data_IF_842821836037
#
_entry.id   IF_842821836037
#
_cell.length_a   1.000
_cell.length_b   1.000
_cell.length_c   1.000
_cell.angle_alpha   90.00
_cell.angle_beta   90.00
_cell.angle_gamma   90.00
#
_symmetry.space_group_name_H-M   'P 1'
#
loop_
_entity.id
_entity.type
_entity.pdbx_description
1 polymer ?
#
# COMPACT_ATOMS: atom_id res chain seq x y z
N UNK A 1 9.43 19.51 -40.50
CA UNK A 1 8.21 19.87 -39.77
C UNK A 1 7.13 18.79 -39.89
N UNK A 2 7.96 17.99 -38.90
CA UNK A 2 8.41 18.24 -37.75
C UNK A 2 7.35 18.54 -36.44
N UNK A 3 6.25 18.24 -36.19
CA UNK A 3 5.71 16.56 -35.46
C UNK A 3 4.81 16.99 -34.99
N UNK A 4 4.23 16.03 -34.77
CA UNK A 4 3.11 15.36 -33.47
C UNK A 4 2.67 13.91 -33.31
N UNK A 5 3.71 13.36 -33.49
CA UNK A 5 3.28 11.34 -32.68
C UNK A 5 3.13 11.63 -30.99
N UNK A 6 2.25 11.73 -30.35
CA UNK A 6 2.34 12.03 -29.20
C UNK A 6 1.29 10.61 -28.97
N UNK A 7 2.68 9.47 -29.46
CA UNK A 7 2.21 8.66 -28.65
C UNK A 7 1.58 7.98 -27.33
N UNK A 8 0.28 7.70 -27.22
CA UNK A 8 -0.24 7.63 -25.70
C UNK A 8 0.08 6.19 -25.59
N UNK A 9 0.98 5.91 -24.86
CA UNK A 9 1.67 4.48 -24.37
C UNK A 9 0.88 4.26 -23.23
N UNK A 10 -0.10 3.62 -23.34
CA UNK A 10 -1.51 3.23 -22.01
C UNK A 10 -0.28 1.93 -21.54
N UNK A 11 0.20 2.61 -20.41
CA UNK A 11 1.09 1.54 -19.86
C UNK A 11 -0.12 1.08 -18.79
N UNK A 12 -0.29 -0.24 -19.48
CA UNK A 12 -1.11 -1.32 -18.73
C UNK A 12 -1.05 -0.98 -17.22
N UNK A 13 -2.79 -0.34 -16.44
CA UNK A 13 -2.59 -1.32 -15.22
C UNK A 13 -1.83 -3.03 -15.35
N UNK A 14 -0.85 -3.36 -14.48
CA UNK A 14 -0.41 -4.56 -14.54
C UNK A 14 -1.62 -5.20 -13.42
N UNK A 15 -2.34 -5.63 -13.94
CA UNK A 15 -3.49 -6.12 -13.57
C UNK A 15 -3.06 -7.85 -13.68
N UNK A 16 -2.33 -8.09 -12.50
CA UNK A 16 -1.63 -9.31 -12.36
C UNK A 16 -3.08 -10.26 -12.12
N UNK A 17 -3.60 -10.31 -13.22
CA UNK A 17 -4.82 -11.67 -13.39
C UNK A 17 -4.03 -12.90 -13.58
N UNK A 18 -2.52 -13.06 -12.40
CA UNK A 18 -2.30 -14.48 -12.99
C UNK A 18 -3.56 -15.28 -12.19
N UNK A 19 -4.43 -16.01 -12.71
CA UNK A 19 -5.29 -17.01 -12.10
C UNK A 19 -4.28 -17.83 -11.01
N UNK A 20 -4.04 -17.86 -10.10
CA UNK A 20 -3.45 -18.94 -9.24
C UNK A 20 -4.02 -20.19 -9.28
N UNK A 21 -3.95 -21.15 -10.60
CA UNK A 21 -5.06 -22.11 -10.38
C UNK A 21 -4.37 -23.20 -8.89
N UNK A 22 -4.66 -22.79 -7.77
CA UNK A 22 -5.25 -23.31 -6.69
C UNK A 22 -6.44 -23.86 -5.82
N UNK A 23 -6.38 -24.61 -5.27
CA UNK A 23 -7.63 -25.39 -4.48
C UNK A 23 -8.16 -24.48 -4.05
N UNK A 24 -9.49 -24.27 -3.26
CA UNK A 24 -10.17 -23.30 -2.80
C UNK A 24 -9.78 -22.63 -1.79
N UNK A 25 -9.13 -21.62 -1.39
CA UNK A 25 -9.00 -20.98 -0.52
C UNK A 25 -9.15 -21.46 1.08
N UNK A 26 -8.17 -21.53 1.65
CA UNK A 26 -8.98 -22.10 3.28
C UNK A 26 -9.41 -21.35 4.04
N UNK A 27 -10.52 -21.24 4.89
CA UNK A 27 -11.09 -20.03 5.61
C UNK A 27 -9.89 -19.13 6.35
N UNK A 28 -8.71 -19.73 6.95
CA UNK A 28 -7.53 -19.25 6.96
C UNK A 28 -6.71 -18.08 6.35
N UNK A 29 -6.71 -18.57 4.96
CA UNK A 29 -6.00 -17.39 4.19
C UNK A 29 -7.34 -16.26 3.98
N UNK A 30 -7.93 -16.67 3.08
CA UNK A 30 -9.07 -15.95 3.63
C UNK A 30 -9.22 -14.64 4.72
N UNK A 31 -9.05 -15.52 5.94
CA UNK A 31 -8.94 -14.29 7.38
C UNK A 31 -7.57 -13.68 7.21
N UNK A 32 -7.04 -14.32 6.82
CA UNK A 32 -5.65 -13.51 6.31
C UNK A 32 -5.52 -12.26 5.75
N UNK A 33 -6.07 -12.90 4.37
CA UNK A 33 -6.07 -11.36 3.13
C UNK A 33 -6.86 -10.37 3.60
N UNK A 34 -7.98 -10.79 4.43
CA UNK A 34 -9.28 -9.54 4.78
C UNK A 34 -8.32 -8.59 5.78
N UNK A 35 -7.38 -9.29 6.80
CA UNK A 35 -6.60 -8.76 7.73
C UNK A 35 -5.55 -7.73 7.04
N UNK A 36 -4.32 -8.45 5.70
CA UNK A 36 -4.02 -7.44 5.25
C UNK A 36 -4.84 -6.28 4.45
N UNK A 37 -5.73 -6.67 3.91
CA UNK A 37 -5.96 -5.31 3.15
C UNK A 37 -6.88 -4.04 4.35
N UNK A 38 -7.54 -4.71 5.22
CA UNK A 38 -7.94 -3.99 5.95
C UNK A 38 -6.32 -2.91 6.71
N UNK A 39 -5.02 -3.58 6.64
CA UNK A 39 -4.14 -2.53 6.89
C UNK A 39 -3.52 -1.91 5.86
N UNK A 40 -3.55 -2.36 4.84
CA UNK A 40 -3.56 -1.36 3.01
C UNK A 40 -4.84 -0.53 3.22
N UNK A 41 -5.68 -0.24 3.80
CA UNK A 41 -6.79 0.71 3.73
C UNK A 41 -6.36 1.48 4.70
N UNK A 42 -5.96 0.99 6.22
CA UNK A 42 -5.52 2.12 7.29
C UNK A 42 -4.20 2.70 6.72
N UNK A 43 -3.16 2.46 6.39
CA UNK A 43 -2.26 2.93 5.55
C UNK A 43 -3.25 3.73 4.54
N UNK A 44 -3.68 3.74 3.18
CA UNK A 44 -4.19 5.04 2.65
C UNK A 44 -4.82 5.97 2.75
N UNK A 45 -5.76 5.50 4.13
CA UNK A 45 -6.45 6.23 4.90
C UNK A 45 -5.66 7.28 5.89
N UNK A 46 -4.35 7.10 6.30
CA UNK A 46 -3.62 7.59 7.36
C UNK A 46 -2.72 8.36 6.70
N UNK A 47 -3.00 8.43 4.99
CA UNK A 47 -1.84 9.46 4.36
C UNK A 47 -2.59 10.21 3.53
N UNK A 48 -4.26 10.05 3.89
CA UNK A 48 -5.26 10.76 3.12
C UNK A 48 -5.57 10.92 1.75
N UNK A 49 -5.26 9.30 1.42
CA UNK A 49 -5.17 9.15 0.04
C UNK A 49 -6.94 8.85 -0.23
N UNK A 50 -7.27 9.09 -1.16
CA UNK A 50 -8.43 8.02 -1.97
C UNK A 50 -8.11 6.89 -2.97
N UNK A 51 -8.85 6.37 -3.17
CA UNK A 51 -8.24 5.41 -4.38
C UNK A 51 -8.00 5.79 -5.48
N UNK A 52 -9.30 7.06 -5.87
CA UNK A 52 -8.74 7.71 -7.32
C UNK A 52 -7.14 8.32 -7.10
N UNK A 53 -6.91 9.14 -6.32
CA UNK A 53 -5.60 9.53 -6.25
C UNK A 53 -4.22 8.87 -5.97
N UNK A 54 -4.91 7.42 -5.32
CA UNK A 54 -3.97 6.12 -5.66
C UNK A 54 -3.34 6.09 -7.00
N UNK A 55 -4.68 5.96 -7.81
CA UNK A 55 -4.22 5.42 -9.26
C UNK A 55 -3.53 6.42 -9.77
N UNK A 56 -4.14 7.94 -9.51
CA UNK A 56 -3.38 9.13 -10.43
C UNK A 56 -1.86 8.97 -9.89
N UNK A 57 -1.77 9.18 -8.51
CA UNK A 57 -0.03 9.34 -7.97
C UNK A 57 0.65 7.86 -8.35
N UNK A 58 0.23 6.96 -8.67
CA UNK A 58 0.77 5.39 -9.12
C UNK A 58 1.39 5.42 -10.46
N UNK A 59 0.16 6.71 -11.49
CA UNK A 59 0.40 6.91 -12.75
C UNK A 59 -0.21 5.70 -13.87
N UNK A 60 -1.21 4.78 -12.70
CA UNK A 60 -1.94 4.09 -13.40
C UNK A 60 -1.25 2.67 -12.66
N UNK A 61 -0.33 2.18 -12.54
CA UNK A 61 0.06 1.25 -11.66
C UNK A 61 -0.77 0.28 -10.34
N UNK A 62 -1.33 1.74 -10.17
CA UNK A 62 -2.23 0.76 -8.52
C UNK A 62 -3.76 1.29 -9.46
N UNK A 63 -4.08 0.26 -9.86
CA UNK A 63 -5.89 0.69 -10.38
C UNK A 63 -6.80 0.96 -8.92
N UNK A 64 -7.96 1.99 -9.12
CA UNK A 64 -8.94 1.98 -7.94
C UNK A 64 -9.35 0.81 -7.80
N UNK A 65 -9.60 0.63 -8.50
CA UNK A 65 -10.54 -1.38 -8.88
C UNK A 65 -10.14 -2.32 -7.79
N UNK A 66 -8.66 -2.30 -8.14
CA UNK A 66 -7.66 -3.42 -7.74
C UNK A 66 -7.35 -2.91 -6.54
N UNK A 67 -6.99 -1.95 -5.66
CA UNK A 67 -6.66 -1.86 -4.61
C UNK A 67 -7.89 -1.58 -3.78
N UNK A 68 -8.84 -1.74 -4.17
CA UNK A 68 -10.61 -1.59 -3.53
C UNK A 68 -10.55 -3.24 -3.50
N UNK A 69 -10.48 -3.71 -4.29
CA UNK A 69 -10.16 -5.47 -4.21
C UNK A 69 -9.57 -5.94 -3.27
N UNK A 70 -8.39 -5.60 -3.36
CA UNK A 70 -6.97 -6.09 -2.46
C UNK A 70 -7.52 -5.54 -1.09
N UNK A 71 -8.09 -4.00 -0.53
CA UNK A 71 -8.36 -3.95 0.58
C UNK A 71 -9.34 -4.76 1.49
N UNK A 72 -10.03 -5.47 0.22
CA UNK A 72 -11.67 -6.27 1.21
C UNK A 72 -11.20 -7.25 1.33
N UNK A 73 -10.08 -7.90 1.23
CA UNK A 73 -9.77 -9.08 0.83
C UNK A 73 -10.16 -10.11 -0.34
N UNK A 74 -11.20 -9.72 -1.23
CA UNK A 74 -11.72 -10.27 -2.33
C UNK A 74 -10.76 -10.66 -3.12
N UNK A 75 -9.58 -9.83 -3.73
CA UNK A 75 -8.12 -10.35 -4.58
C UNK A 75 -7.30 -10.53 -4.03
N UNK A 76 -6.65 -11.88 -4.15
CA UNK A 76 -5.61 -12.84 -3.63
C UNK A 76 -3.98 -10.98 -4.08
N UNK A 77 -3.29 -11.40 -3.15
CA UNK A 77 -2.44 -10.40 -3.37
C UNK A 77 -1.31 -11.56 -3.40
N UNK A 78 -0.14 -11.35 -4.89
CA UNK A 78 1.25 -11.79 -4.75
C UNK A 78 2.39 -11.18 -3.88
N UNK A 79 2.67 -11.67 -3.79
CA UNK A 79 4.16 -11.40 -2.53
C UNK A 79 5.04 -10.17 -3.03
N UNK A 80 5.07 -10.19 -4.61
CA UNK A 80 5.79 -9.35 -5.35
C UNK A 80 5.39 -7.59 -4.86
N UNK A 81 4.34 -7.98 -5.69
CA UNK A 81 2.89 -6.74 -5.14
C UNK A 81 2.58 -6.13 -4.03
N UNK A 82 2.81 -7.38 -2.67
CA UNK A 82 2.64 -6.38 -1.56
C UNK A 82 3.95 -5.60 -1.01
N UNK A 83 4.73 -6.29 -1.91
CA UNK A 83 6.15 -5.14 -1.73
C UNK A 83 6.40 -3.86 -2.13
N UNK A 84 5.85 -4.25 -3.33
CA UNK A 84 5.28 -2.53 -4.48
C UNK A 84 4.59 -1.56 -4.00
N UNK A 85 3.52 -2.39 -3.20
CA UNK A 85 2.70 -1.64 -2.23
C UNK A 85 3.03 -1.30 -1.44
N UNK A 86 4.11 -1.74 -0.70
CA UNK A 86 4.68 -1.17 0.67
C UNK A 86 5.54 -0.31 0.12
N UNK A 87 6.06 -0.58 -0.74
CA UNK A 87 7.47 0.62 -1.35
C UNK A 87 6.97 2.06 -1.85
N UNK A 88 5.64 1.48 -2.61
CA UNK A 88 4.82 3.09 -2.98
C UNK A 88 4.11 3.83 -1.78
N UNK A 89 3.89 3.31 -0.43
CA UNK A 89 3.44 3.94 0.46
C UNK A 89 4.25 4.25 1.48
N UNK A 90 5.63 3.68 1.59
CA UNK A 90 6.53 4.25 2.13
C UNK A 90 6.81 3.18 3.04
N UNK A 91 6.44 2.23 3.46
CA UNK A 91 6.41 1.65 4.59
C UNK A 91 6.98 -0.10 4.33
N UNK A 92 7.21 -0.35 5.68
CA UNK A 92 8.26 -1.29 5.64
C UNK A 92 6.89 -2.95 5.51
N UNK A 93 7.13 -3.94 4.61
CA UNK A 93 6.13 -4.95 4.56
C UNK A 93 5.49 -5.63 5.49
N UNK A 94 6.58 -5.52 6.58
CA UNK A 94 6.23 -6.51 7.82
C UNK A 94 4.87 -5.95 8.34
N UNK A 95 4.83 -4.59 8.26
CA UNK A 95 3.48 -3.64 8.65
C UNK A 95 2.41 -4.24 8.60
N UNK A 96 2.19 -4.29 6.67
CA UNK A 96 0.95 -5.00 5.91
C UNK A 96 0.76 -6.25 6.64
N UNK A 97 1.55 -7.46 7.11
CA UNK A 97 1.90 -8.56 7.81
C UNK A 97 1.31 -8.72 8.65
N UNK A 98 1.36 -7.29 9.84
CA UNK A 98 0.63 -7.20 11.20
C UNK A 98 1.78 -7.77 11.49
N UNK A 99 3.04 -8.09 11.51
CA UNK A 99 4.35 -8.20 12.21
C UNK A 99 4.89 -7.38 12.82
N UNK A 100 4.80 -6.66 14.58
CA UNK A 100 5.42 -6.31 15.05
C UNK A 100 6.84 -5.78 14.87
N UNK A 101 6.95 -4.14 13.37
CA UNK A 101 8.19 -3.62 13.26
C UNK A 101 9.39 -4.07 14.28
N UNK A 102 10.32 -4.49 14.19
CA UNK A 102 11.65 -5.02 15.28
C UNK A 102 11.88 -3.13 15.56
N UNK A 103 11.22 -3.40 16.03
CA UNK A 103 11.36 -1.38 17.28
C UNK A 103 12.80 -1.55 17.20
N UNK A 104 13.16 -1.08 16.68
CA UNK A 104 15.08 -0.41 16.05
C UNK A 104 14.83 -0.14 18.28
N UNK A 105 15.74 -1.12 18.65
CA UNK A 105 15.67 -0.86 20.05
C UNK A 105 15.74 0.56 20.17
N UNK A 106 14.63 1.31 20.97
CA UNK A 106 14.11 2.90 21.13
C UNK A 106 15.59 3.26 21.12
N UNK A 107 16.47 3.64 20.42
CA UNK A 107 17.51 5.11 21.10
C UNK A 107 16.57 5.47 22.12
N UNK A 108 17.27 4.92 23.44
CA UNK A 108 16.78 5.24 24.73
C UNK A 108 15.10 6.51 24.53
N UNK A 109 13.90 5.88 25.23
CA UNK A 109 12.83 6.87 24.48
C UNK A 109 13.30 8.19 25.21
N UNK A 110 13.66 8.96 25.20
CA UNK A 110 14.55 10.36 26.04
C UNK A 110 13.09 11.23 25.69
N UNK A 111 12.68 11.46 26.93
CA UNK A 111 11.44 12.12 27.67
C UNK A 111 12.03 13.66 27.30
N UNK A 112 11.32 14.04 25.84
CA UNK A 112 12.30 15.40 25.37
C UNK A 112 10.85 16.45 26.15
N UNK A 113 10.92 17.00 26.75
CA UNK A 113 10.33 18.23 27.82
C UNK A 113 10.34 19.84 27.12
N UNK A 114 9.64 19.70 25.80
CA UNK A 114 9.47 21.20 25.14
C UNK A 114 9.13 21.92 26.29
N UNK A 115 9.77 23.25 26.46
CA UNK A 115 9.35 24.40 27.01
C UNK A 115 8.67 25.34 25.96
N UNK A 116 7.13 25.69 26.02
CA UNK A 116 6.85 26.15 25.19
C UNK A 116 6.92 27.84 25.25
N UNK A 117 7.12 28.27 26.11
CA UNK A 117 7.04 29.85 26.82
C UNK A 117 8.32 30.49 26.56
N UNK A 118 9.62 29.55 26.06
CA UNK A 118 11.07 29.68 25.45
C UNK A 118 10.59 29.79 23.88
N UNK A 119 9.64 29.71 23.45
CA UNK A 119 9.24 29.77 21.73
C UNK A 119 8.29 31.08 21.00
N UNK A 120 8.30 31.84 22.22
CA UNK A 120 7.25 32.76 22.38
C UNK A 120 8.19 34.71 21.96
N UNK A 121 9.15 34.47 21.90
CA UNK A 121 10.20 35.89 21.65
C UNK A 121 10.97 35.58 19.95
#
# INVERSE_FOLDING_TARGET
MQDDEVGERRSGAVDDEAEVEGGAPDAGDEAFSASVGQRLRAIRQAQGLSLAEVEARSEGRWSASAVGAYERGFRTLSLPRLKSLADFYKVPVAVLLGEPLPMAQSAERRKIVLDLEALAE
#
